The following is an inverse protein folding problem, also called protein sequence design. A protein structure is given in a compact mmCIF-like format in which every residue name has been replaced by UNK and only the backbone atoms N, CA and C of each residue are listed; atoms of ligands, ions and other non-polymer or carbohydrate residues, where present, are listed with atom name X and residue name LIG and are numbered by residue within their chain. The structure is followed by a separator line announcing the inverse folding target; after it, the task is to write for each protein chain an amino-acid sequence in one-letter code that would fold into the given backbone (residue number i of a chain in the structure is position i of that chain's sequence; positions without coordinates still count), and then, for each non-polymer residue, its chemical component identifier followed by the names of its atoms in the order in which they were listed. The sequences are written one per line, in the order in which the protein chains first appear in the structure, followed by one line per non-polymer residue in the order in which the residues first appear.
data_IF_386601765173
#
_entry.id   IF_386601765173
#
_cell.length_a   1.000
_cell.length_b   1.000
_cell.length_c   1.000
_cell.angle_alpha   90.00
_cell.angle_beta   90.00
_cell.angle_gamma   90.00
#
_symmetry.space_group_name_H-M   'P 1'
#
loop_
_entity.id
_entity.type
_entity.pdbx_description
1 polymer ?
#
# COMPACT_ATOMS: atom_id res chain seq x y z
N UNK A 1 26.00 7.66 -12.42
CA UNK A 1 24.35 6.97 -12.45
C UNK A 1 23.73 7.57 -11.71
N UNK A 2 22.63 8.40 -12.04
CA UNK A 2 21.82 8.34 -11.21
C UNK A 2 20.88 7.41 -10.65
N UNK A 3 20.81 6.34 -9.37
CA UNK A 3 20.56 6.00 -8.92
C UNK A 3 19.00 6.44 -8.51
N UNK A 4 17.90 6.53 -9.67
CA UNK A 4 16.60 7.03 -8.98
C UNK A 4 15.70 5.88 -7.81
N UNK A 5 16.10 5.06 -8.20
CA UNK A 5 15.09 3.89 -7.33
C UNK A 5 16.85 2.89 -6.44
N UNK A 6 15.80 2.50 -5.30
CA UNK A 6 16.75 1.65 -4.53
C UNK A 6 16.53 0.70 -4.97
N UNK A 7 17.87 -0.35 -4.44
CA UNK A 7 18.29 -1.77 -4.90
C UNK A 7 17.05 -2.55 -5.17
N UNK A 8 16.98 -3.34 -6.02
CA UNK A 8 15.69 -4.34 -6.57
C UNK A 8 15.33 -5.31 -5.18
N UNK A 9 16.36 -6.04 -4.66
CA UNK A 9 15.75 -6.87 -3.65
C UNK A 9 15.03 -6.01 -2.41
N UNK A 10 14.91 -5.02 -2.10
CA UNK A 10 14.52 -4.08 -1.34
C UNK A 10 12.92 -4.02 -2.05
N UNK A 11 13.13 -3.45 -2.98
CA UNK A 11 11.58 -2.85 -3.93
C UNK A 11 11.35 -4.27 -3.97
N UNK A 12 11.17 -5.02 -4.02
CA UNK A 12 10.43 -6.32 -4.27
C UNK A 12 9.63 -6.89 -2.91
N UNK A 13 10.62 -6.89 -2.01
CA UNK A 13 10.32 -6.87 -0.71
C UNK A 13 9.20 -5.96 0.08
N UNK A 14 9.40 -4.64 -0.66
CA UNK A 14 8.37 -3.99 -0.18
C UNK A 14 7.18 -3.76 -1.24
N UNK A 15 7.12 -4.00 -2.65
CA UNK A 15 6.14 -4.50 -2.93
C UNK A 15 4.97 -5.74 -2.45
N UNK A 16 5.98 -6.80 -2.07
CA UNK A 16 5.12 -7.90 -1.29
C UNK A 16 4.46 -7.57 -0.48
N UNK A 17 5.38 -6.76 0.73
CA UNK A 17 4.45 -5.99 2.15
C UNK A 17 3.34 -5.15 1.67
N UNK A 18 3.48 -4.06 0.58
CA UNK A 18 2.29 -3.86 0.27
C UNK A 18 1.13 -4.55 0.23
N UNK A 19 1.54 -5.76 -0.97
CA UNK A 19 0.08 -6.11 -1.34
C UNK A 19 -0.52 -6.94 -0.27
N UNK A 20 -0.38 -7.36 0.68
CA UNK A 20 -0.29 -8.06 1.55
C UNK A 20 -1.23 -7.28 2.77
N UNK A 21 -0.23 -5.96 2.89
CA UNK A 21 -1.00 -5.56 3.86
C UNK A 21 -2.19 -4.85 3.33
N UNK A 22 -2.26 -4.28 1.46
CA UNK A 22 -3.57 -3.64 0.66
C UNK A 22 -4.62 -4.53 1.14
N UNK A 23 -4.43 -5.86 0.78
CA UNK A 23 -4.71 -7.95 0.79
C UNK A 23 -5.82 -7.51 2.14
N UNK A 24 -5.15 -7.17 2.72
CA UNK A 24 -6.04 -7.55 4.91
C UNK A 24 -6.77 -6.43 5.14
N UNK A 25 -5.90 -5.13 4.81
CA UNK A 25 -7.10 -4.00 4.97
C UNK A 25 -8.20 -3.96 4.15
N UNK A 26 -7.98 -3.87 3.01
CA UNK A 26 -9.20 -4.13 1.92
C UNK A 26 -10.28 -5.28 2.43
N UNK A 27 -9.62 -6.62 2.68
CA UNK A 27 -10.80 -6.94 3.30
C UNK A 27 -11.32 -6.92 4.49
N UNK A 28 -10.57 -6.20 5.21
CA UNK A 28 -11.24 -5.69 6.46
C UNK A 28 -12.03 -4.56 6.42
N UNK A 29 -12.08 -4.03 5.62
CA UNK A 29 -12.60 -2.91 5.54
C UNK A 29 -14.15 -3.25 4.35
N UNK A 30 -13.91 -3.86 3.51
CA UNK A 30 -15.18 -4.72 3.13
C UNK A 30 -15.84 -5.42 3.73
N UNK A 31 -15.27 -6.39 4.74
CA UNK A 31 -16.44 -6.88 5.77
C UNK A 31 -16.95 -6.43 6.79
N UNK A 32 -16.03 -5.39 7.15
CA UNK A 32 -17.27 -4.43 8.44
C UNK A 32 -17.92 -3.42 7.18
N UNK A 33 -17.76 -3.16 6.12
CA UNK A 33 -18.75 -2.48 5.58
C UNK A 33 -20.22 -3.76 5.26
N UNK A 34 -19.79 -4.63 4.95
CA UNK A 34 -20.86 -6.14 5.24
C UNK A 34 -21.88 -6.10 6.49
N UNK A 35 -20.89 -6.15 7.19
CA UNK A 35 -21.36 -6.79 8.87
C UNK A 35 -22.07 -5.08 8.95
N UNK A 36 -21.08 -3.77 8.77
CA UNK A 36 -21.93 -2.38 10.03
C UNK A 36 -22.64 -1.81 9.24
N UNK A 37 -22.88 -1.56 7.93
CA UNK A 37 -23.40 -0.96 6.86
C UNK A 37 -24.77 -1.96 5.92
N UNK A 38 -24.23 -3.11 6.20
CA UNK A 38 -25.30 -4.25 5.27
C UNK A 38 -25.34 -3.75 3.80
N UNK A 39 -23.86 -3.05 3.15
CA UNK A 39 -23.20 -2.83 1.92
C UNK A 39 -23.60 -4.05 1.20
N UNK A 40 -24.75 -4.74 0.00
CA UNK A 40 -24.38 -6.04 -0.43
C UNK A 40 -23.21 -5.55 -1.41
N UNK A 41 -22.29 -6.96 -1.64
CA UNK A 41 -21.41 -7.34 -2.64
C UNK A 41 -22.19 -7.27 -4.46
N UNK A 42 -21.34 -6.53 -4.97
CA UNK A 42 -20.13 -6.48 -5.27
C UNK A 42 -19.79 -4.73 -4.78
N UNK A 43 -20.79 -3.79 -3.96
CA UNK A 43 -20.85 -2.89 -3.82
C UNK A 43 -19.57 -2.60 -2.50
N UNK A 44 -19.76 -3.37 -1.67
CA UNK A 44 -18.77 -3.54 -0.09
C UNK A 44 -17.19 -3.57 -0.87
N UNK A 45 -17.04 -4.14 -2.26
CA UNK A 45 -15.58 -4.40 -2.48
C UNK A 45 -14.69 -2.99 -3.15
N UNK A 46 -15.64 -2.72 -3.83
CA UNK A 46 -15.49 -1.07 -4.02
C UNK A 46 -15.40 0.56 -3.13
N UNK A 47 -13.86 0.56 -3.01
CA UNK A 47 -13.55 1.46 -1.63
C UNK A 47 -13.85 2.67 -2.53
N UNK A 48 -14.62 3.77 -1.75
CA UNK A 48 -15.06 5.04 -1.66
C UNK A 48 -13.37 5.77 -1.70
N UNK A 49 -13.52 6.80 -2.63
CA UNK A 49 -12.09 7.99 -2.68
C UNK A 49 -11.29 8.10 -0.80
N UNK A 50 -12.07 8.06 -0.30
CA UNK A 50 -11.52 8.48 0.75
C UNK A 50 -11.11 7.07 2.36
N UNK A 51 -11.85 5.88 1.68
CA UNK A 51 -11.28 4.95 1.77
C UNK A 51 -10.11 4.45 1.32
N UNK A 52 -9.96 4.71 0.31
CA UNK A 52 -8.72 4.75 -0.40
C UNK A 52 -7.55 5.39 0.27
N UNK A 53 -7.99 6.73 0.27
CA UNK A 53 -6.73 7.49 1.11
C UNK A 53 -6.50 7.17 2.09
N UNK A 54 -7.31 6.78 3.24
CA UNK A 54 -6.78 6.46 4.31
C UNK A 54 -6.23 4.87 4.23
N UNK A 55 -6.57 3.84 3.57
CA UNK A 55 -5.61 2.52 3.22
C UNK A 55 -4.45 3.11 3.04
N UNK A 56 -4.36 3.77 1.91
CA UNK A 56 -2.73 4.68 1.91
C UNK A 56 -2.29 5.28 2.70
N UNK A 57 -2.85 6.07 3.12
CA UNK A 57 -2.03 6.43 4.45
C UNK A 57 -1.64 5.33 5.45
N UNK A 58 -2.49 4.57 6.39
CA UNK A 58 -2.57 3.53 7.00
C UNK A 58 -1.35 2.45 6.30
N UNK A 59 -1.02 1.69 5.27
CA UNK A 59 0.03 1.27 4.90
C UNK A 59 1.39 1.59 4.61
N UNK A 60 1.50 2.98 3.99
CA UNK A 60 2.55 4.26 3.98
C UNK A 60 2.57 4.43 5.48
N UNK A 61 2.11 4.48 6.91
CA UNK A 61 3.05 4.51 7.84
C UNK A 61 3.24 3.38 8.26
N UNK A 62 2.34 2.06 8.21
CA UNK A 62 3.08 0.53 8.75
C UNK A 62 4.18 0.51 7.95
N UNK A 63 4.39 0.82 6.76
CA UNK A 63 5.62 0.60 6.47
C UNK A 63 6.55 1.51 6.84
N UNK A 64 6.54 2.33 6.87
CA UNK A 64 7.36 3.60 7.59
C UNK A 64 8.12 3.06 8.68
N UNK A 65 6.98 2.75 9.89
CA UNK A 65 7.53 2.11 11.10
C UNK A 65 7.95 0.58 10.71
N UNK A 66 7.36 -0.27 10.29
CA UNK A 66 8.52 -1.77 9.70
C UNK A 66 10.30 -1.19 8.96
N UNK A 67 9.89 -0.03 8.20
CA UNK A 67 11.29 -0.39 7.78
C UNK A 67 12.00 0.97 8.99
N UNK A 68 11.75 1.45 9.56
CA UNK A 68 12.06 2.48 11.17
C UNK A 68 12.51 0.86 11.95
N UNK A 69 12.12 0.59 12.14
CA UNK A 69 12.80 -0.85 13.51
C UNK A 69 13.44 -2.01 12.64
N UNK A 70 13.69 -1.63 11.51
CA UNK A 70 14.55 -2.68 10.89
C UNK A 70 15.39 -1.98 10.27
N UNK A 71 15.92 -0.82 10.36
CA UNK A 71 17.02 0.47 10.36
C UNK A 71 17.44 0.64 9.01
N UNK A 72 16.01 0.28 7.91
CA UNK A 72 15.94 0.16 6.52
C UNK A 72 16.41 1.65 6.10
N UNK A 73 15.52 2.61 6.63
CA UNK A 73 15.00 4.02 6.29
C UNK A 73 17.02 4.62 6.47
N UNK A 74 17.37 4.47 7.28
CA UNK A 74 18.61 4.77 7.77
C UNK A 74 19.83 4.07 6.39
N UNK A 75 19.58 2.98 6.09
CA UNK A 75 20.60 2.27 5.18
C UNK A 75 20.02 2.98 3.97
N UNK A 76 18.81 2.96 3.55
CA UNK A 76 18.42 3.70 2.30
C UNK A 76 19.05 5.09 2.29
N UNK A 77 18.58 6.04 3.40
CA UNK A 77 19.61 7.31 3.50
C UNK A 77 20.81 7.14 2.96
N UNK A 78 22.01 6.66 3.70
CA UNK A 78 23.45 6.15 3.91
C UNK A 78 23.98 5.60 2.53
N UNK A 79 22.68 5.36 1.24
CA UNK A 79 22.96 5.16 -0.39
C UNK A 79 22.34 6.06 -1.08
N UNK A 80 21.96 7.80 -0.39
CA UNK A 80 21.27 8.73 -1.10
C UNK A 80 19.95 8.65 -1.31
N UNK A 81 19.42 7.53 -0.92
CA UNK A 81 17.83 7.69 -1.18
C UNK A 81 16.88 8.28 -0.43
N UNK A 82 15.80 8.77 -0.76
CA UNK A 82 14.77 9.72 0.01
C UNK A 82 13.22 8.16 0.25
N UNK A 83 13.05 8.47 1.92
CA UNK A 83 11.89 7.83 2.24
C UNK A 83 10.73 8.40 0.97
N UNK A 84 10.64 9.43 0.88
CA UNK A 84 9.66 9.93 -0.19
C UNK A 84 9.41 9.36 -1.52
N UNK A 85 10.62 8.65 -2.31
CA UNK A 85 10.22 7.82 -3.49
C UNK A 85 9.59 6.46 -3.16
N UNK A 86 10.02 5.51 -1.76
CA UNK A 86 9.04 4.48 -1.07
C UNK A 86 7.64 4.96 -1.12
N UNK A 87 7.52 6.29 -0.44
CA UNK A 87 5.87 6.23 -0.44
C UNK A 87 5.02 6.75 -1.82
N UNK A 88 5.95 7.28 -2.75
CA UNK A 88 5.09 7.30 -4.32
C UNK A 88 5.52 6.11 -5.05
N UNK A 89 6.06 4.96 -4.93
CA UNK A 89 6.20 3.37 -4.45
C UNK A 89 4.77 2.82 -4.40
N UNK A 90 4.51 2.71 -3.01
CA UNK A 90 3.44 2.52 -2.60
C UNK A 90 2.36 3.25 -3.00
N UNK A 91 2.75 4.06 -2.78
CA UNK A 91 0.73 4.79 -3.67
C UNK A 91 0.37 4.62 -5.12
N UNK A 92 1.53 4.28 -5.65
CA UNK A 92 1.33 3.81 -7.46
C UNK A 92 1.14 2.54 -7.10
N UNK A 93 1.45 1.51 -6.34
CA UNK A 93 1.04 -0.20 -5.74
C UNK A 93 -0.09 -0.02 -5.94
N UNK A 94 -0.59 1.00 -4.60
CA UNK A 94 -1.77 0.86 -4.16
C UNK A 94 -2.83 1.01 -5.25
N UNK A 95 -2.55 2.29 -5.79
CA UNK A 95 -3.38 2.82 -7.16
C UNK A 95 -3.60 1.67 -8.31
N UNK A 96 -2.87 0.94 -8.79
CA UNK A 96 -2.35 -0.44 -9.70
C UNK A 96 -3.44 -1.78 -9.06
N UNK A 97 -3.31 -1.41 -7.95
CA UNK A 97 -3.73 -2.87 -7.21
C UNK A 97 -5.75 -2.60 -7.28
N UNK A 98 -6.15 -0.89 -6.83
CA UNK A 98 -7.52 -0.72 -6.33
C UNK A 98 -7.90 -0.64 -8.24
N UNK A 99 -7.20 -0.25 -9.03
CA UNK A 99 -7.83 -0.40 -10.78
C UNK A 99 -7.60 -1.68 -11.02
N UNK A 100 -6.68 -2.78 -10.35
CA UNK A 100 -6.99 -3.64 -10.86
C UNK A 100 -8.16 -4.46 -10.48
N UNK A 101 -8.42 -4.43 -9.47
CA UNK A 101 -9.55 -4.66 -8.69
C UNK A 101 -10.96 -4.13 -9.28
N UNK A 102 -11.04 -2.92 -9.46
CA UNK A 102 -11.81 -2.20 -10.25
C UNK A 102 -12.40 -3.41 -11.45
N UNK A 103 -11.26 -3.53 -12.59
CA UNK A 103 -11.26 -3.80 -13.79
C UNK A 103 -11.78 -5.62 -13.28
N UNK A 104 -11.77 -6.23 -12.00
CA UNK A 104 -12.27 -7.59 -11.94
C UNK A 104 -13.40 -8.07 -11.71
N UNK A 105 -13.95 -6.67 -11.23
CA UNK A 105 -15.42 -6.60 -10.93
C UNK A 105 -16.12 -6.25 -11.66
N UNK A 106 -15.55 -5.49 -12.68
CA UNK A 106 -16.30 -4.50 -13.58
C UNK A 106 -16.49 -5.27 -14.62
#
# INVERSE_FOLDING_TARGET
MNRILPPRPFLDAVLVRVLVLWLVLHAATSFGAIMMTGTPLPQSLIPSAGSTLFLIAVIVLVIRLELGRRSEIVFLSNLGHSFRGIVLLVVAECLVLEAGLRVAIG
#
